data_IF_435798071751
#
_entry.id   IF_435798071751
#
_cell.length_a   1.000
_cell.length_b   1.000
_cell.length_c   1.000
_cell.angle_alpha   90.00
_cell.angle_beta   90.00
_cell.angle_gamma   90.00
#
_symmetry.space_group_name_H-M   'P 1'
#
loop_
_entity.id
_entity.type
_entity.pdbx_description
1 polymer ?
#
# COMPACT_ATOMS: atom_id res chain seq x y z
N UNK A 1 -2.24 15.11 9.41
CA UNK A 1 -1.29 15.64 9.21
C UNK A 1 -0.88 15.68 7.59
N UNK A 2 -0.64 16.75 7.53
CA UNK A 2 0.16 16.61 5.58
C UNK A 2 1.28 15.91 5.90
N UNK A 3 1.03 15.25 4.21
CA UNK A 3 2.05 14.10 4.07
C UNK A 3 3.16 14.82 3.81
N UNK A 4 4.12 13.86 4.10
CA UNK A 4 5.51 14.52 4.34
C UNK A 4 6.65 14.45 2.94
N UNK A 5 5.84 13.38 1.95
CA UNK A 5 6.13 13.76 0.32
C UNK A 5 5.34 14.62 -0.74
N UNK A 6 4.48 15.25 -0.01
CA UNK A 6 2.94 15.61 -0.81
C UNK A 6 3.61 15.97 -2.31
N UNK A 7 5.14 16.58 -2.35
CA UNK A 7 5.40 17.06 -3.74
C UNK A 7 5.46 16.01 -4.86
N UNK A 8 5.90 14.40 -4.44
CA UNK A 8 6.02 13.19 -5.29
C UNK A 8 4.66 12.61 -5.55
N UNK A 9 2.92 13.43 -4.77
CA UNK A 9 2.31 13.03 -6.17
C UNK A 9 1.98 13.78 -7.31
N UNK A 10 1.43 13.04 -8.01
CA UNK A 10 1.26 13.34 -9.37
C UNK A 10 -0.39 12.54 -9.42
N UNK A 11 -0.66 13.18 -10.59
CA UNK A 11 -1.87 13.03 -11.55
C UNK A 11 -1.58 12.02 -12.76
N UNK A 12 -2.46 11.61 -13.43
CA UNK A 12 -2.11 10.63 -14.66
C UNK A 12 -3.69 10.42 -14.97
N UNK A 13 -3.98 10.27 -16.45
CA UNK A 13 -4.65 10.20 -17.22
C UNK A 13 -4.99 8.34 -17.96
N UNK A 14 -5.88 7.57 -17.66
CA UNK A 14 -5.67 6.32 -18.19
C UNK A 14 -6.33 7.07 -19.52
N UNK A 15 -5.93 5.38 -20.55
CA UNK A 15 -7.05 5.34 -21.75
C UNK A 15 -7.94 5.64 -21.49
N UNK A 16 -9.28 5.35 -20.85
CA UNK A 16 -10.23 5.52 -20.96
C UNK A 16 -11.07 7.08 -20.28
N UNK A 17 -9.52 8.04 -20.05
CA UNK A 17 -10.39 9.16 -19.64
C UNK A 17 -10.20 8.92 -18.15
N UNK A 18 -9.89 8.07 -17.59
CA UNK A 18 -10.12 8.55 -15.89
C UNK A 18 -9.17 8.88 -15.26
N UNK A 19 -9.31 10.50 -14.52
CA UNK A 19 -7.64 10.60 -13.55
C UNK A 19 -7.75 9.89 -12.77
N UNK A 20 -6.16 9.38 -12.29
CA UNK A 20 -6.04 8.54 -10.80
C UNK A 20 -4.95 9.91 -10.41
N UNK A 21 -4.27 9.38 -8.92
CA UNK A 21 -3.09 9.58 -8.61
C UNK A 21 -1.72 8.99 -7.90
N UNK A 22 -0.95 8.91 -8.51
CA UNK A 22 -0.09 8.18 -7.65
C UNK A 22 1.49 8.90 -7.36
N UNK A 23 2.27 8.38 -5.91
CA UNK A 23 3.33 8.97 -5.34
C UNK A 23 4.52 8.30 -6.34
N UNK A 24 4.89 9.42 -7.02
CA UNK A 24 6.08 9.14 -8.26
C UNK A 24 7.60 8.80 -7.66
N UNK A 25 8.11 7.71 -7.84
CA UNK A 25 9.10 7.33 -7.30
C UNK A 25 10.34 8.20 -8.21
N UNK A 26 9.92 8.34 -9.69
CA UNK A 26 11.12 9.71 -9.86
C UNK A 26 10.56 10.94 -9.38
N UNK A 27 9.57 11.53 -8.90
CA UNK A 27 10.13 12.31 -8.21
C UNK A 27 10.93 12.55 -6.52
N UNK A 28 10.76 11.09 -6.09
CA UNK A 28 10.85 11.02 -5.29
C UNK A 28 12.75 10.72 -5.52
N UNK A 29 13.41 10.48 -6.06
CA UNK A 29 14.54 10.31 -6.53
C UNK A 29 15.29 11.57 -6.90
N UNK A 30 14.40 12.49 -7.47
CA UNK A 30 15.28 14.23 -7.45
C UNK A 30 15.43 14.81 -5.85
N UNK A 31 14.96 13.78 -4.53
CA UNK A 31 15.60 13.74 -3.51
C UNK A 31 16.93 12.88 -2.78
N UNK A 32 16.67 11.85 -3.10
CA UNK A 32 16.84 10.43 -2.87
C UNK A 32 17.61 9.65 -4.23
N UNK A 33 18.65 10.34 -5.20
CA UNK A 33 19.00 9.82 -6.52
C UNK A 33 19.53 8.43 -6.56
N UNK A 34 19.75 7.70 -5.33
CA UNK A 34 19.43 6.01 -4.86
C UNK A 34 18.84 5.25 -5.49
N UNK A 35 17.21 5.83 -5.30
CA UNK A 35 16.04 5.18 -5.89
C UNK A 35 16.12 4.57 -7.23
N UNK A 36 16.69 5.32 -8.03
CA UNK A 36 17.16 4.95 -9.54
C UNK A 36 17.58 3.46 -9.68
N UNK A 37 18.49 3.23 -8.85
CA UNK A 37 19.49 2.13 -8.63
C UNK A 37 19.02 0.93 -7.69
N UNK A 38 17.84 1.04 -6.57
CA UNK A 38 17.11 0.44 -6.31
C UNK A 38 16.79 -1.15 -6.92
N UNK A 39 16.68 -2.28 -6.60
CA UNK A 39 16.27 -3.55 -6.95
C UNK A 39 14.31 -3.21 -7.13
N UNK A 40 14.08 -3.47 -8.12
CA UNK A 40 12.53 -3.67 -8.75
C UNK A 40 11.25 -3.78 -7.22
N UNK A 41 11.76 -4.72 -6.27
CA UNK A 41 11.37 -5.35 -5.41
C UNK A 41 11.45 -4.39 -4.18
N UNK A 42 12.55 -3.75 -4.14
CA UNK A 42 12.63 -2.55 -3.37
C UNK A 42 11.96 -1.81 -3.42
N UNK A 43 11.83 -1.22 -4.81
CA UNK A 43 11.32 0.18 -5.26
C UNK A 43 9.68 -0.08 -5.48
N UNK A 44 9.25 -1.33 -5.46
CA UNK A 44 7.62 -1.80 -5.16
C UNK A 44 7.60 -1.89 -3.38
N UNK A 45 8.72 -1.95 -2.32
CA UNK A 45 7.98 -1.51 -1.22
C UNK A 45 8.54 -0.38 -0.75
N UNK A 46 9.35 0.31 -1.53
CA UNK A 46 9.09 2.23 -1.05
C UNK A 46 7.82 2.89 -1.50
N UNK A 47 7.19 1.92 -2.86
CA UNK A 47 6.43 2.85 -3.38
C UNK A 47 4.79 2.44 -2.30
N UNK A 48 4.81 1.64 -2.14
CA UNK A 48 3.77 1.03 -0.87
C UNK A 48 4.05 2.01 0.82
N UNK A 49 5.38 1.89 0.93
CA UNK A 49 5.70 2.45 2.21
C UNK A 49 5.26 4.51 2.00
N UNK A 50 6.14 4.75 0.88
CA UNK A 50 5.41 6.15 0.14
C UNK A 50 4.23 6.66 0.51
N UNK A 51 3.33 5.73 -0.14
CA UNK A 51 1.89 5.90 -0.28
C UNK A 51 1.24 6.00 1.13
N UNK A 52 1.91 4.98 2.29
CA UNK A 52 0.90 5.00 3.31
C UNK A 52 1.83 5.74 4.20
N UNK A 53 2.36 7.11 4.15
CA UNK A 53 3.11 7.36 5.01
C UNK A 53 2.53 8.47 5.53
N UNK A 54 1.83 8.21 6.95
CA UNK A 54 0.59 8.97 7.63
C UNK A 54 0.86 9.60 8.73
N UNK A 55 2.35 9.75 9.12
CA UNK A 55 3.06 9.79 9.83
C UNK A 55 3.05 9.22 11.48
N UNK A 56 2.05 8.13 11.35
CA UNK A 56 1.49 7.05 12.63
C UNK A 56 2.26 6.04 12.39
N UNK A 57 1.77 4.88 12.01
CA UNK A 57 2.38 3.83 11.63
C UNK A 57 3.78 3.86 10.39
N UNK A 58 3.19 4.92 9.07
CA UNK A 58 4.45 4.68 8.58
C UNK A 58 5.18 6.05 8.21
N UNK A 59 6.14 6.39 8.91
CA UNK A 59 6.95 7.26 9.15
C UNK A 59 7.96 7.83 7.94
N UNK A 60 8.19 9.70 8.00
CA UNK A 60 8.89 9.79 6.86
C UNK A 60 10.09 9.12 7.12
N UNK A 61 10.75 8.49 7.99
CA UNK A 61 11.76 8.01 8.22
C UNK A 61 12.00 6.70 7.70
N UNK A 62 10.83 6.03 7.67
CA UNK A 62 10.65 4.27 6.81
C UNK A 62 11.25 5.08 5.39
N UNK A 63 10.60 5.51 5.10
CA UNK A 63 10.85 6.08 3.29
C UNK A 63 12.34 6.74 2.93
N UNK A 64 12.85 7.11 4.22
CA UNK A 64 14.24 7.57 4.03
C UNK A 64 14.97 6.25 3.87
N UNK A 65 14.84 5.66 4.71
CA UNK A 65 15.56 4.09 5.14
C UNK A 65 15.61 3.19 4.01
N UNK A 66 14.30 3.29 3.60
CA UNK A 66 14.16 2.33 2.24
C UNK A 66 14.70 2.99 0.79
N UNK A 67 14.75 4.43 0.52
CA UNK A 67 15.09 5.25 -0.18
C UNK A 67 16.54 4.88 -0.41
N UNK A 68 17.54 4.86 0.38
CA UNK A 68 18.74 4.86 0.94
C UNK A 68 19.17 3.13 1.42
N UNK A 69 18.32 2.25 0.71
CA UNK A 69 18.57 1.09 1.06
C UNK A 69 19.96 0.26 0.55
N UNK A 70 20.88 -0.53 1.06
CA UNK A 70 21.97 -0.66 0.43
C UNK A 70 21.97 -2.23 0.78
N UNK A 71 22.44 -3.08 -0.48
CA UNK A 71 22.71 -4.71 -0.55
C UNK A 71 22.99 -5.43 1.01
N UNK A 72 24.04 -4.80 1.53
CA UNK A 72 25.18 -5.54 2.11
C UNK A 72 25.06 -4.50 3.68
N UNK A 73 23.67 -3.48 4.05
CA UNK A 73 23.70 -2.91 5.01
C UNK A 73 23.02 -3.59 6.13
N UNK A 74 23.24 -3.78 7.30
CA UNK A 74 22.48 -4.49 8.45
C UNK A 74 21.00 -4.36 8.42
N UNK A 75 20.59 -5.65 8.99
CA UNK A 75 18.81 -5.86 8.96
C UNK A 75 18.49 -5.70 10.15
N UNK A 76 18.66 -4.58 10.91
CA UNK A 76 18.54 -5.03 12.25
C UNK A 76 17.24 -3.16 12.13
N UNK A 77 16.59 -2.70 11.36
CA UNK A 77 15.30 -2.30 11.55
C UNK A 77 14.40 -3.04 10.37
N UNK A 78 13.25 -2.30 11.44
CA UNK A 78 11.71 -3.57 10.86
C UNK A 78 10.74 -1.86 10.19
N UNK A 79 10.45 -2.29 9.02
CA UNK A 79 9.55 -1.31 8.15
C UNK A 79 8.33 -2.02 8.08
N UNK A 80 7.23 -1.43 8.21
CA UNK A 80 5.82 -1.59 8.33
C UNK A 80 4.79 -1.69 6.56
N UNK A 81 4.90 -2.35 6.07
CA UNK A 81 4.06 -2.99 5.06
C UNK A 81 2.94 -3.14 5.36
N UNK A 82 2.15 -1.92 4.22
CA UNK A 82 1.03 -1.99 4.15
C UNK A 82 0.32 -2.62 2.62
N UNK A 83 -0.25 -4.15 2.73
CA UNK A 83 -0.81 -4.79 2.03
C UNK A 83 -1.87 -4.15 1.24
N UNK A 84 -2.02 -4.50 -0.05
CA UNK A 84 -2.82 -3.78 -1.06
C UNK A 84 -3.67 -4.37 -1.63
N UNK A 85 -2.99 -5.78 -1.73
CA UNK A 85 -4.21 -7.29 -2.37
C UNK A 85 -3.50 -8.22 -1.60
N UNK A 86 -4.31 -9.23 -1.23
CA UNK A 86 -4.25 -10.82 -1.07
C UNK A 86 -4.49 -11.42 -2.29
N UNK A 87 -4.08 -12.18 -1.98
CA UNK A 87 -4.12 -13.51 -3.40
C UNK A 87 -4.08 -15.13 -2.57
N UNK A 88 -5.25 -15.67 -2.33
CA UNK A 88 -5.95 -17.10 -1.83
C UNK A 88 -5.81 -17.62 -2.63
N UNK A 89 -5.47 -19.38 -2.94
CA UNK A 89 -5.46 -19.89 -3.20
C UNK A 89 -7.08 -20.88 -3.36
N UNK A 90 -7.20 -21.44 -4.25
CA UNK A 90 -8.64 -21.79 -4.21
C UNK A 90 -8.93 -22.69 -2.88
N UNK A 91 -8.32 -23.49 -2.34
CA UNK A 91 -8.71 -24.15 -0.95
C UNK A 91 -9.18 -23.07 0.14
N UNK A 92 -7.96 -21.97 0.33
CA UNK A 92 -8.01 -21.35 1.27
C UNK A 92 -9.37 -20.05 1.04
N UNK A 93 -9.23 -19.87 -0.23
CA UNK A 93 -10.73 -18.43 -0.60
C UNK A 93 -12.35 -19.37 -0.16
N UNK A 94 -12.28 -20.90 -0.14
CA UNK A 94 -13.52 -21.22 -0.22
C UNK A 94 -14.04 -20.70 1.47
N UNK A 95 -13.06 -20.90 2.38
CA UNK A 95 -13.56 -20.48 3.97
C UNK A 95 -13.65 -18.99 3.94
N UNK A 96 -12.65 -17.81 3.22
CA UNK A 96 -12.88 -16.95 3.39
C UNK A 96 -14.64 -15.82 2.95
N UNK A 97 -14.86 -16.67 1.68
CA UNK A 97 -16.17 -16.67 0.89
C UNK A 97 -17.66 -16.80 1.56
N UNK A 98 -17.51 -18.26 2.53
CA UNK A 98 -18.33 -18.80 3.31
C UNK A 98 -18.37 -17.93 4.76
N UNK A 99 -17.42 -17.40 5.24
CA UNK A 99 -17.54 -16.30 6.44
C UNK A 99 -17.42 -14.85 6.14
N UNK A 100 -17.39 -14.56 4.88
CA UNK A 100 -18.12 -13.32 4.37
C UNK A 100 -19.62 -13.80 4.60
N UNK A 101 -20.18 -14.71 3.31
CA UNK A 101 -21.46 -14.81 3.40
C UNK A 101 -22.51 -14.63 4.98
N UNK A 102 -21.82 -15.29 5.80
CA UNK A 102 -22.54 -15.61 7.19
C UNK A 102 -21.94 -14.67 7.60
N UNK A 103 -21.43 -13.41 7.53
CA UNK A 103 -21.34 -12.04 7.99
C UNK A 103 -22.24 -11.33 7.28
N UNK A 104 -22.38 -11.15 6.36
CA UNK A 104 -23.85 -10.90 5.52
C UNK A 104 -24.94 -11.31 5.57
N UNK A 105 -25.42 -12.62 5.84
CA UNK A 105 -26.80 -12.92 6.25
C UNK A 105 -26.85 -12.41 7.77
N UNK A 106 -25.81 -12.71 8.75
CA UNK A 106 -25.60 -11.82 9.87
C UNK A 106 -26.52 -10.09 10.16
N UNK A 107 -25.45 -9.67 8.98
CA UNK A 107 -25.48 -8.19 9.12
C UNK A 107 -27.57 -7.84 8.67
N UNK A 108 -27.91 -8.51 7.56
CA UNK A 108 -29.41 -8.38 7.02
C UNK A 108 -30.13 -8.89 8.46
N UNK A 109 -29.66 -9.82 8.85
CA UNK A 109 -30.71 -10.24 10.19
C UNK A 109 -31.00 -9.13 11.12
N UNK A 110 -29.42 -8.08 11.71
CA UNK A 110 -29.63 -7.10 12.51
C UNK A 110 -30.53 -5.92 12.18
N UNK A 111 -30.69 -5.71 11.05
CA UNK A 111 -31.49 -5.27 10.36
C UNK A 111 -30.39 -3.78 9.85
N UNK A 112 -28.70 -4.09 9.40
CA UNK A 112 -27.54 -3.67 9.05
C UNK A 112 -27.47 -3.67 7.30
N UNK A 113 -26.94 -3.08 6.80
CA UNK A 113 -26.68 -2.73 5.22
C UNK A 113 -25.50 -3.98 4.73
N UNK A 114 -26.02 -5.11 4.28
CA UNK A 114 -24.91 -5.95 4.36
C UNK A 114 -23.74 -5.76 3.32
N UNK A 115 -23.64 -5.07 2.32
CA UNK A 115 -23.13 -4.50 1.23
C UNK A 115 -21.83 -3.70 2.00
N UNK A 116 -21.71 -3.67 3.43
CA UNK A 116 -20.72 -2.97 4.36
C UNK A 116 -19.79 -3.79 4.82
N UNK A 117 -19.98 -5.32 4.54
CA UNK A 117 -19.15 -6.23 5.05
C UNK A 117 -18.53 -6.45 3.61
N UNK A 118 -17.23 -5.70 3.64
CA UNK A 118 -16.16 -6.48 2.55
C UNK A 118 -14.80 -6.10 3.75
N UNK A 119 -14.21 -7.16 2.73
CA UNK A 119 -12.72 -7.17 3.41
C UNK A 119 -12.14 -5.77 3.52
N UNK A 120 -11.30 -5.72 4.12
CA UNK A 120 -9.87 -3.98 4.37
C UNK A 120 -9.09 -4.36 3.01
N UNK A 121 -8.90 -5.36 2.76
CA UNK A 121 -7.80 -5.41 1.81
C UNK A 121 -8.67 -6.29 0.81
N UNK A 122 -8.76 -5.99 -0.80
CA UNK A 122 -9.20 -6.81 -2.10
C UNK A 122 -8.21 -7.78 -2.30
#
# INVERSE_FOLDING_TARGET
MAHAFASTLKSFTTASGKTGTLYSLPALAKKFPAVHRLPVSIRILLESVLRNCDGKKVTAEHVVQLANWQPVADRSLEIPFVVSRVVLQDFTGVPLLADLAAMRSTALRLGKNPARVEPLVP
#
